data_IF_426216419615
#
_entry.id   IF_426216419615
#
_cell.length_a   1.000
_cell.length_b   1.000
_cell.length_c   1.000
_cell.angle_alpha   90.00
_cell.angle_beta   90.00
_cell.angle_gamma   90.00
#
_symmetry.space_group_name_H-M   'P 1'
#
loop_
_entity.id
_entity.type
_entity.pdbx_description
1 polymer ?
#
# COMPACT_ATOMS: atom_id res chain seq x y z
N UNK A 1 2.88 -1.57 -2.31
CA UNK A 1 3.91 -3.26 -1.64
C UNK A 1 4.47 -3.26 -2.85
N UNK A 2 5.85 -3.27 -2.57
CA UNK A 2 6.48 -3.42 -3.17
C UNK A 2 6.57 -5.17 -3.88
N UNK A 3 6.62 -5.22 -5.29
CA UNK A 3 6.04 -5.95 -6.39
C UNK A 3 4.94 -6.61 -6.11
N UNK A 4 4.02 -5.55 -5.72
CA UNK A 4 2.40 -6.35 -5.20
C UNK A 4 1.73 -5.38 -5.96
N UNK A 5 1.86 -3.76 -5.71
CA UNK A 5 1.09 -2.87 -6.30
C UNK A 5 1.37 -2.10 -7.52
N UNK A 6 1.81 -2.84 -8.12
CA UNK A 6 2.00 -2.38 -9.76
C UNK A 6 0.75 -1.75 -10.75
N UNK A 7 0.56 -1.41 -11.59
CA UNK A 7 -0.54 -0.70 -12.08
C UNK A 7 -1.65 -1.79 -12.31
N UNK A 8 -1.31 -2.75 -12.79
CA UNK A 8 -1.77 -3.87 -13.11
C UNK A 8 -3.10 -4.52 -12.03
N UNK A 9 -2.08 -4.76 -10.52
CA UNK A 9 -2.74 -4.89 -9.16
C UNK A 9 -3.26 -3.54 -9.05
N UNK A 10 -3.58 -2.60 -8.72
CA UNK A 10 -4.32 -1.15 -8.87
C UNK A 10 -5.69 -1.19 -9.75
N UNK A 11 -5.51 -1.41 -11.13
CA UNK A 11 -6.18 -1.94 -11.72
C UNK A 11 -7.43 -2.79 -11.55
N UNK A 12 -6.65 -3.93 -10.97
CA UNK A 12 -7.50 -4.95 -10.32
C UNK A 12 -8.06 -4.44 -9.29
N UNK A 13 -7.61 -3.95 -8.26
CA UNK A 13 -8.08 -3.92 -7.17
C UNK A 13 -9.32 -2.76 -7.02
N UNK A 14 -9.34 -1.73 -8.29
CA UNK A 14 -10.35 -0.80 -8.31
C UNK A 14 -11.62 -1.04 -8.89
N UNK A 15 -11.57 -2.28 -9.52
CA UNK A 15 -13.06 -3.48 -9.14
C UNK A 15 -14.04 -3.07 -8.25
N UNK A 16 -13.78 -3.41 -7.39
CA UNK A 16 -14.05 -3.77 -6.07
C UNK A 16 -14.52 -2.72 -4.81
N UNK A 17 -13.47 -1.32 -5.08
CA UNK A 17 -14.10 -0.22 -4.24
C UNK A 17 -13.83 1.06 -5.54
N UNK A 18 -14.51 1.64 -5.88
CA UNK A 18 -14.17 2.66 -6.40
C UNK A 18 -13.64 4.26 -5.88
N UNK A 19 -14.27 3.96 -4.54
CA UNK A 19 -13.52 5.25 -3.76
C UNK A 19 -12.57 5.51 -3.19
N UNK A 20 -11.79 3.99 -2.55
CA UNK A 20 -10.80 3.43 -1.80
C UNK A 20 -9.81 4.37 -2.25
N UNK A 21 -8.95 5.06 -2.02
CA UNK A 21 -7.32 5.63 -2.29
C UNK A 21 -6.42 4.89 -2.40
N UNK A 22 -6.32 4.15 -3.75
CA UNK A 22 -4.98 3.70 -4.07
C UNK A 22 -3.60 3.96 -3.79
N UNK A 23 -2.78 3.13 -3.55
CA UNK A 23 -1.59 3.45 -3.62
C UNK A 23 -0.29 2.69 -4.39
N UNK A 24 0.58 3.71 -5.17
CA UNK A 24 1.32 2.69 -5.96
C UNK A 24 2.29 1.83 -5.23
N UNK A 25 3.09 0.84 -5.86
CA UNK A 25 4.69 0.88 -4.59
C UNK A 25 5.64 1.73 -4.26
N UNK A 26 6.37 1.91 -3.26
CA UNK A 26 7.49 2.68 -3.09
C UNK A 26 8.33 2.92 -4.51
N UNK A 27 8.41 4.17 -5.15
CA UNK A 27 9.37 4.82 -5.90
C UNK A 27 10.52 5.27 -5.39
N UNK A 28 11.57 5.48 -5.65
CA UNK A 28 12.50 6.12 -5.11
C UNK A 28 12.62 7.33 -6.55
N UNK A 29 12.71 8.48 -5.43
CA UNK A 29 12.99 10.00 -5.91
C UNK A 29 13.37 9.56 -6.95
N UNK A 30 15.05 9.39 -7.20
CA UNK A 30 15.98 9.04 -8.05
C UNK A 30 15.59 8.68 -9.24
N UNK A 31 15.12 7.87 -9.11
CA UNK A 31 14.52 6.52 -10.40
C UNK A 31 13.09 7.11 -10.91
N UNK A 32 12.73 8.19 -10.39
CA UNK A 32 11.88 9.10 -11.17
C UNK A 32 12.24 10.05 -12.04
N UNK A 33 13.64 10.85 -11.44
CA UNK A 33 14.11 11.41 -11.85
C UNK A 33 15.54 11.53 -13.15
N UNK A 34 15.97 10.46 -12.80
CA UNK A 34 16.75 9.62 -13.77
C UNK A 34 16.68 8.22 -14.51
N UNK A 35 15.66 7.84 -14.21
CA UNK A 35 15.26 6.68 -14.55
C UNK A 35 14.11 6.62 -15.90
N UNK A 36 13.59 5.82 -16.47
CA UNK A 36 12.38 5.72 -17.21
C UNK A 36 10.95 5.96 -16.69
N UNK A 37 10.94 7.09 -16.04
CA UNK A 37 9.79 7.81 -15.42
C UNK A 37 8.08 7.28 -15.82
N UNK A 38 8.14 7.55 -17.44
CA UNK A 38 6.60 7.45 -18.24
C UNK A 38 6.34 5.76 -17.49
N UNK A 39 6.89 4.85 -17.60
CA UNK A 39 6.66 3.31 -17.31
C UNK A 39 6.61 2.99 -15.54
N UNK A 40 7.58 3.91 -15.00
CA UNK A 40 7.82 3.82 -13.13
C UNK A 40 6.36 4.43 -12.76
N UNK A 41 5.68 5.65 -13.46
CA UNK A 41 4.87 6.32 -12.95
C UNK A 41 3.70 6.17 -13.78
N UNK A 42 3.15 5.28 -14.68
CA UNK A 42 2.49 4.61 -15.20
C UNK A 42 1.30 4.26 -14.45
N UNK A 43 0.10 4.24 -14.83
CA UNK A 43 -1.23 4.32 -14.64
C UNK A 43 -2.55 4.56 -15.32
N UNK A 44 -3.79 3.33 -15.38
CA UNK A 44 -4.66 3.62 -16.11
C UNK A 44 -5.57 5.02 -15.11
N UNK A 45 -6.48 5.88 -16.04
CA UNK A 45 -7.07 6.68 -15.91
C UNK A 45 -8.48 6.03 -14.82
N UNK A 46 -8.86 4.96 -14.92
CA UNK A 46 -9.79 4.18 -13.51
C UNK A 46 -9.09 3.81 -12.56
N UNK A 47 -8.18 3.78 -12.38
CA UNK A 47 -6.94 3.69 -11.18
C UNK A 47 -7.76 4.82 -10.06
N UNK A 48 -8.21 5.87 -10.73
CA UNK A 48 -8.63 7.32 -9.48
C UNK A 48 -9.42 6.27 -8.87
N UNK A 49 -8.98 7.23 -7.12
CA UNK A 49 -8.20 7.94 -6.39
C UNK A 49 -7.30 7.45 -6.50
N UNK A 50 -5.61 7.99 -6.35
CA UNK A 50 -4.22 7.43 -6.51
C UNK A 50 -3.46 8.00 -5.82
N UNK A 51 -2.61 7.49 -5.16
CA UNK A 51 -1.40 8.38 -4.57
C UNK A 51 -0.22 7.36 -5.29
N UNK A 52 0.74 8.56 -5.57
CA UNK A 52 2.10 8.28 -5.51
C UNK A 52 3.00 7.99 -4.54
N UNK A 53 3.73 6.71 -4.22
CA UNK A 53 4.36 6.78 -2.74
C UNK A 53 6.06 7.08 -3.29
N UNK A 54 6.36 7.46 -2.39
CA UNK A 54 8.08 7.99 -2.29
C UNK A 54 8.95 7.50 -1.70
N UNK A 55 10.17 7.12 -2.05
CA UNK A 55 10.79 6.64 -1.18
C UNK A 55 12.47 7.56 -1.42
N UNK A 56 12.95 8.22 -0.43
CA UNK A 56 14.74 9.20 -0.25
C UNK A 56 14.23 10.19 0.38
N UNK A 57 15.53 10.48 0.84
CA UNK A 57 16.13 11.54 2.10
C UNK A 57 16.70 12.80 1.52
N UNK A 58 16.58 13.03 0.20
CA UNK A 58 16.97 14.31 0.14
C UNK A 58 15.32 14.93 -0.55
N UNK A 59 15.87 16.29 -0.37
CA UNK A 59 14.54 16.98 -0.04
C UNK A 59 14.32 17.83 -1.35
N UNK A 60 15.64 18.34 -1.76
CA UNK A 60 15.37 18.78 -3.87
C UNK A 60 14.39 17.52 -4.53
N UNK A 61 15.41 16.12 -4.48
CA UNK A 61 14.91 15.05 -4.95
C UNK A 61 13.51 14.97 -4.81
N UNK A 62 13.09 14.71 -3.66
CA UNK A 62 11.82 14.27 -3.32
C UNK A 62 10.97 15.52 -3.62
N UNK A 63 11.42 16.69 -3.63
CA UNK A 63 10.41 17.99 -4.20
C UNK A 63 10.04 17.66 -5.79
N UNK A 64 11.31 17.66 -6.16
CA UNK A 64 11.12 16.99 -7.87
C UNK A 64 10.67 16.40 -8.25
N UNK A 65 10.55 15.10 -7.72
CA UNK A 65 10.04 13.89 -7.94
C UNK A 65 8.42 14.01 -7.09
N UNK A 66 8.06 14.49 -6.41
CA UNK A 66 6.73 15.32 -5.87
C UNK A 66 5.80 15.64 -7.03
N UNK A 67 6.40 17.14 -7.39
CA UNK A 67 5.77 17.61 -8.89
C UNK A 67 5.93 16.75 -9.82
N UNK A 68 6.61 15.82 -9.86
CA UNK A 68 6.38 15.01 -11.33
C UNK A 68 5.28 14.15 -11.28
N UNK A 69 5.08 13.91 -9.98
CA UNK A 69 4.10 13.14 -9.43
C UNK A 69 2.69 14.07 -9.72
N UNK A 70 2.77 15.23 -9.52
CA UNK A 70 1.34 15.89 -9.75
C UNK A 70 0.64 16.55 -11.07
N UNK A 71 2.04 16.35 -11.41
CA UNK A 71 2.04 17.24 -13.08
C UNK A 71 1.74 15.62 -13.88
N UNK A 72 1.90 14.65 -13.25
CA UNK A 72 1.43 13.32 -14.00
C UNK A 72 -0.20 12.84 -13.59
N UNK A 73 -0.48 13.64 -12.05
CA UNK A 73 -2.39 13.78 -12.03
C UNK A 73 -2.17 12.84 -11.39
N UNK A 74 -1.06 12.36 -9.97
CA UNK A 74 -1.65 11.92 -9.19
C UNK A 74 -2.32 12.80 -8.05
N UNK A 75 -3.09 12.11 -7.00
CA UNK A 75 -4.35 12.93 -6.09
C UNK A 75 -3.71 13.23 -4.85
N UNK A 76 -2.43 12.29 -4.18
CA UNK A 76 -1.53 12.82 -3.44
C UNK A 76 -0.15 12.23 -3.70
N UNK A 77 0.87 12.72 -2.99
CA UNK A 77 1.96 12.30 -2.42
C UNK A 77 2.19 12.10 -1.66
N UNK A 78 2.69 10.81 -1.16
CA UNK A 78 3.29 9.95 0.13
C UNK A 78 4.64 9.71 0.53
N UNK A 79 4.87 9.73 1.26
CA UNK A 79 6.54 9.77 1.81
C UNK A 79 6.73 8.66 2.31
N UNK A 80 7.70 7.87 2.63
CA UNK A 80 7.40 6.64 2.82
C UNK A 80 8.91 6.59 4.10
N UNK A 81 8.29 6.64 5.32
CA UNK A 81 8.90 6.39 5.88
C UNK A 81 9.06 5.07 7.07
N UNK A 82 8.53 3.68 6.92
CA UNK A 82 7.87 2.96 7.75
C UNK A 82 8.34 1.12 6.75
N UNK A 83 8.88 1.69 5.85
CA UNK A 83 10.22 0.16 5.47
C UNK A 83 11.21 0.08 5.70
N UNK A 84 11.18 -1.63 6.29
CA UNK A 84 12.20 -1.81 7.35
C UNK A 84 13.37 -2.62 6.58
N UNK A 85 13.30 -2.87 5.03
CA UNK A 85 13.67 -3.44 3.87
C UNK A 85 15.10 -2.92 4.13
N UNK A 86 16.19 -3.94 3.82
CA UNK A 86 17.90 -3.90 3.52
C UNK A 86 17.90 -2.61 3.34
N UNK A 87 17.82 -3.20 1.84
CA UNK A 87 17.70 -2.45 0.33
C UNK A 87 17.11 -1.28 0.82
N UNK A 88 16.73 -0.72 1.61
CA UNK A 88 16.20 0.93 1.61
C UNK A 88 17.03 1.45 2.70
N UNK A 89 16.84 0.54 3.76
CA UNK A 89 17.85 1.18 4.73
C UNK A 89 19.36 1.45 4.31
N UNK A 90 19.52 0.84 3.66
CA UNK A 90 21.30 1.73 2.67
C UNK A 90 20.90 2.43 2.07
N UNK A 91 19.97 2.60 1.69
CA UNK A 91 19.54 3.98 0.43
C UNK A 91 19.34 5.19 1.69
N UNK A 92 19.94 5.51 2.79
CA UNK A 92 19.33 5.85 4.27
C UNK A 92 18.13 6.46 4.26
N UNK A 93 16.82 5.28 3.40
CA UNK A 93 15.42 6.02 3.63
C UNK A 93 14.19 5.03 4.02
N UNK A 94 12.87 5.58 4.21
CA UNK A 94 12.31 4.08 4.83
C UNK A 94 12.08 3.94 6.35
N UNK A 95 12.28 3.26 7.10
CA UNK A 95 12.21 3.06 8.38
C UNK A 95 12.73 3.53 9.24
N UNK A 96 14.52 3.79 8.58
CA UNK A 96 15.44 4.45 9.12
C UNK A 96 15.22 6.20 9.30
N UNK A 97 14.53 6.88 8.60
CA UNK A 97 14.02 8.01 8.74
C UNK A 97 13.25 8.51 9.75
N UNK A 98 12.73 7.80 10.80
CA UNK A 98 12.11 7.93 11.86
C UNK A 98 12.95 8.92 13.14
N UNK A 99 14.27 8.34 12.78
CA UNK A 99 15.10 8.37 13.99
C UNK A 99 15.97 9.81 13.15
N UNK A 100 15.36 10.59 12.51
CA UNK A 100 15.54 11.91 11.75
C UNK A 100 14.63 12.58 11.19
N UNK A 101 13.84 13.07 12.64
CA UNK A 101 12.70 13.90 12.49
C UNK A 101 12.72 15.36 11.94
N UNK A 102 13.63 15.88 11.85
CA UNK A 102 13.86 17.26 11.08
C UNK A 102 14.00 17.11 10.22
N UNK A 103 15.12 15.97 9.21
CA UNK A 103 15.29 15.66 7.78
C UNK A 103 13.94 15.25 7.21
N UNK A 104 13.21 14.46 7.54
CA UNK A 104 11.72 14.09 7.26
C UNK A 104 10.64 15.97 7.43
N UNK A 105 11.00 16.26 8.07
CA UNK A 105 10.54 17.69 8.19
C UNK A 105 10.58 18.62 6.95
N UNK A 106 11.65 18.54 6.80
CA UNK A 106 12.71 19.21 5.22
C UNK A 106 12.26 18.47 4.26
N UNK A 107 12.12 17.34 4.41
CA UNK A 107 11.73 16.13 3.34
C UNK A 107 10.30 17.11 2.85
N UNK A 108 9.16 16.61 3.92
CA UNK A 108 8.07 17.29 3.76
C UNK A 108 7.52 18.99 3.42
N UNK A 109 7.62 19.49 3.86
CA UNK A 109 8.19 21.08 3.73
C UNK A 109 8.45 21.40 2.26
N UNK A 110 9.77 20.85 1.66
CA UNK A 110 10.05 20.78 0.34
C UNK A 110 9.34 20.52 -0.25
N UNK A 111 8.34 19.52 -0.36
CA UNK A 111 7.59 18.48 -1.13
C UNK A 111 6.24 19.52 -1.13
N UNK A 112 5.92 19.87 -0.05
CA UNK A 112 4.55 20.56 0.17
C UNK A 112 4.75 22.51 -0.66
N UNK A 113 6.14 22.75 -0.98
CA UNK A 113 6.15 23.85 -1.62
C UNK A 113 5.88 24.03 -3.07
N UNK A 114 6.05 22.65 -3.52
CA UNK A 114 5.81 22.52 -4.76
C UNK A 114 4.16 21.60 -5.65
N UNK A 115 4.02 21.64 -4.50
CA UNK A 115 2.48 20.91 -5.30
C UNK A 115 1.71 21.13 -4.59
N UNK A 116 0.06 21.42 -5.14
CA UNK A 116 -1.22 21.42 -4.38
C UNK A 116 -1.88 20.09 -3.65
N UNK A 117 -1.65 19.07 -4.26
CA UNK A 117 -1.95 17.64 -3.44
C UNK A 117 -1.50 17.65 -2.25
N UNK A 118 -2.34 16.78 -1.51
CA UNK A 118 -1.88 16.58 -0.10
C UNK A 118 -0.66 15.94 -0.29
N UNK A 119 0.30 16.32 0.47
CA UNK A 119 1.38 15.83 0.97
C UNK A 119 1.50 14.80 2.18
N UNK A 120 1.14 13.39 2.45
CA UNK A 120 1.06 12.59 3.30
C UNK A 120 2.37 11.44 3.46
N UNK A 121 2.44 10.90 5.18
CA UNK A 121 3.85 10.44 5.31
C UNK A 121 3.18 9.54 5.99
N UNK A 122 3.99 7.59 5.31
CA UNK A 122 3.79 6.64 6.27
C UNK A 122 4.95 6.09 6.86
N UNK A 123 4.34 5.81 8.26
CA UNK A 123 5.20 5.89 9.06
C UNK A 123 5.21 4.32 10.37
N UNK A 124 5.88 3.74 10.82
CA UNK A 124 5.87 3.31 12.18
C UNK A 124 5.74 3.79 13.40
N UNK A 125 5.22 2.96 14.41
CA UNK A 125 5.03 3.55 16.08
C UNK A 125 6.73 3.19 16.51
N UNK A 126 7.46 3.10 15.78
CA UNK A 126 8.69 3.19 16.36
C UNK A 126 9.97 2.53 15.50
N UNK A 127 11.16 2.46 16.03
CA UNK A 127 12.43 1.99 14.94
C UNK A 127 13.10 1.10 16.39
N UNK A 128 13.27 0.16 15.89
CA UNK A 128 14.52 -0.91 16.61
C UNK A 128 15.75 -1.34 15.99
N UNK A 129 16.75 -1.37 16.48
CA UNK A 129 17.84 -2.19 16.27
C UNK A 129 17.39 -3.50 16.01
N UNK A 130 18.32 -4.52 15.58
CA UNK A 130 18.17 -6.27 15.59
C UNK A 130 18.68 -6.83 17.05
N UNK A 131 19.43 -5.93 17.38
CA UNK A 131 20.43 -6.41 18.86
C UNK A 131 19.44 -5.31 20.25
N UNK A 132 18.35 -5.14 19.74
CA UNK A 132 17.90 -4.49 20.90
C UNK A 132 16.29 -5.85 21.15
N UNK A 133 16.66 -6.82 20.26
CA UNK A 133 15.67 -8.38 20.79
C UNK A 133 15.98 -8.63 22.13
N UNK A 134 15.63 -9.46 22.66
CA UNK A 134 15.62 -10.07 24.02
C UNK A 134 16.56 -11.58 23.44
N UNK A 135 17.25 -12.56 24.26
CA UNK A 135 17.33 -14.05 24.23
C UNK A 135 16.86 -14.47 23.85
N UNK A 136 15.20 -14.38 23.74
CA UNK A 136 14.05 -15.74 23.31
C UNK A 136 13.27 -14.61 22.13
N UNK A 137 14.29 -13.82 21.25
CA UNK A 137 14.27 -13.62 19.60
C UNK A 137 12.80 -12.53 20.20
N UNK A 138 12.33 -11.99 20.95
CA UNK A 138 10.99 -11.10 21.27
C UNK A 138 11.29 -9.46 21.14
N UNK A 139 10.80 -9.05 20.38
CA UNK A 139 11.23 -7.14 20.25
C UNK A 139 10.67 -6.49 21.49
N UNK A 140 11.71 -5.95 22.12
CA UNK A 140 11.64 -5.01 23.63
C UNK A 140 10.48 -4.38 23.23
N UNK A 141 9.44 -4.35 23.77
CA UNK A 141 8.00 -3.69 24.16
C UNK A 141 8.40 -2.22 24.09
N UNK A 142 7.33 -1.96 23.72
CA UNK A 142 6.77 -0.30 23.35
C UNK A 142 6.96 0.25 24.75
N UNK A 143 7.78 1.62 25.04
CA UNK A 143 7.48 2.00 26.35
C UNK A 143 6.99 3.19 25.85
N UNK A 144 7.66 4.33 27.34
CA UNK A 144 7.47 6.05 27.01
C UNK A 144 8.17 6.78 26.19
N UNK A 145 9.72 5.97 26.08
CA UNK A 145 10.43 7.07 25.41
C UNK A 145 10.39 6.66 24.37
N UNK A 146 9.96 5.34 23.87
CA UNK A 146 9.27 5.25 22.61
C UNK A 146 8.36 6.06 21.84
N UNK A 147 7.25 6.08 22.72
CA UNK A 147 5.91 7.41 22.70
C UNK A 147 6.67 8.60 22.62
N UNK A 148 7.31 9.23 23.33
CA UNK A 148 8.59 10.56 23.50
C UNK A 148 8.74 10.53 22.00
N UNK A 149 9.80 9.52 21.58
CA UNK A 149 10.41 9.56 20.33
C UNK A 149 9.28 9.87 18.87
N UNK A 150 7.97 9.08 18.71
CA UNK A 150 7.35 8.94 17.68
C UNK A 150 6.41 10.14 18.03
N UNK A 151 6.28 10.91 19.11
CA UNK A 151 5.47 12.16 19.12
C UNK A 151 6.39 13.50 18.85
N UNK A 152 7.80 13.39 19.12
CA UNK A 152 8.40 14.09 18.49
C UNK A 152 8.61 14.21 16.56
N UNK A 153 8.72 13.00 16.03
CA UNK A 153 8.58 12.74 14.89
C UNK A 153 7.23 13.24 14.30
N UNK A 154 5.77 12.81 14.95
CA UNK A 154 4.74 13.19 14.35
C UNK A 154 4.35 14.91 14.50
N UNK A 155 4.90 15.38 15.38
CA UNK A 155 5.18 17.19 15.46
C UNK A 155 6.23 17.60 14.46
N UNK A 156 7.13 16.97 14.56
CA UNK A 156 8.02 17.28 12.94
C UNK A 156 7.48 17.54 11.61
N UNK A 157 6.88 15.91 11.57
CA UNK A 157 6.02 16.30 10.34
C UNK A 157 4.91 16.83 9.86
N UNK A 158 4.10 17.13 11.31
CA UNK A 158 3.07 17.86 11.47
C UNK A 158 3.23 19.11 10.89
N UNK A 159 4.52 19.98 12.08
CA UNK A 159 4.40 21.30 11.65
C UNK A 159 4.98 21.39 10.34
N UNK A 160 5.62 20.89 9.75
CA UNK A 160 6.31 20.55 8.00
C UNK A 160 4.85 20.71 7.09
N UNK A 161 3.67 20.35 7.19
CA UNK A 161 2.40 20.50 6.77
C UNK A 161 2.26 19.07 6.50
N UNK A 162 2.70 18.04 6.76
CA UNK A 162 1.81 17.11 6.09
C UNK A 162 0.38 17.03 6.70
N UNK A 163 -0.34 16.47 5.48
CA UNK A 163 -1.89 16.48 5.43
C UNK A 163 -2.73 15.23 6.51
N UNK A 164 -1.48 14.27 6.68
CA UNK A 164 -2.48 13.08 6.96
C UNK A 164 -1.06 12.06 7.32
N UNK A 165 -1.17 11.21 8.40
CA UNK A 165 -0.24 10.41 8.84
C UNK A 165 -0.56 9.19 8.58
N UNK A 166 -0.33 8.40 7.86
CA UNK A 166 -0.50 6.84 7.83
C UNK A 166 0.16 6.02 8.77
N UNK A 167 0.01 5.51 9.69
CA UNK A 167 0.83 4.79 10.84
C UNK A 167 0.56 3.40 11.12
N UNK A 168 1.66 2.18 10.86
CA UNK A 168 1.26 1.01 11.50
C UNK A 168 1.70 0.71 12.50
N UNK A 169 0.66 0.08 12.89
CA UNK A 169 0.96 0.03 14.29
C UNK A 169 1.77 -1.18 14.90
N UNK A 170 2.92 -1.24 14.28
CA UNK A 170 4.18 -2.13 14.81
C UNK A 170 5.25 -1.23 14.89
N UNK A 171 6.19 -1.75 15.80
CA UNK A 171 7.96 -0.99 15.28
C UNK A 171 8.27 -2.33 14.24
N UNK A 172 9.40 -0.75 13.56
CA UNK A 172 10.02 -1.68 12.69
C UNK A 172 11.57 -1.64 13.71
N UNK A 173 11.55 -3.22 12.99
CA UNK A 173 13.33 -4.17 12.89
C UNK A 173 14.09 -4.33 12.44
N UNK A 174 15.06 -2.96 12.20
CA UNK A 174 16.33 -2.85 11.16
C UNK A 174 17.16 -3.85 11.67
N UNK A 175 17.50 -4.60 10.15
CA UNK A 175 18.24 -5.89 10.33
C UNK A 175 17.32 -6.86 11.20
N UNK A 176 17.86 -7.96 10.66
CA UNK A 176 17.97 -9.55 11.64
C UNK A 176 15.95 -10.38 11.71
N UNK A 177 15.63 -9.01 10.52
CA UNK A 177 13.84 -9.62 10.06
C UNK A 177 13.88 -9.24 8.84
N UNK A 178 13.15 -9.85 8.08
CA UNK A 178 12.48 -9.77 6.72
C UNK A 178 11.43 -8.96 6.71
N UNK A 179 11.49 -8.27 5.85
CA UNK A 179 10.37 -7.62 5.38
C UNK A 179 9.08 -8.12 5.95
N UNK A 180 8.13 -9.37 5.82
CA UNK A 180 7.70 -10.49 6.02
C UNK A 180 7.23 -10.32 7.31
N UNK A 181 8.57 -10.96 8.36
CA UNK A 181 8.57 -10.97 9.84
C UNK A 181 8.52 -9.69 10.95
N UNK A 182 8.77 -8.72 9.85
CA UNK A 182 8.29 -6.98 10.40
C UNK A 182 7.15 -6.58 10.55
N UNK A 183 6.36 -7.46 9.55
CA UNK A 183 5.17 -7.42 9.76
C UNK A 183 4.44 -8.54 10.73
N UNK A 184 4.92 -9.46 11.12
CA UNK A 184 4.46 -10.42 11.78
C UNK A 184 4.61 -10.65 13.36
N UNK A 185 6.33 -10.58 14.07
CA UNK A 185 6.69 -10.89 14.78
C UNK A 185 6.69 -9.80 16.18
N UNK A 186 6.69 -8.02 15.46
CA UNK A 186 6.60 -7.11 16.51
C UNK A 186 4.64 -7.06 16.80
N UNK A 187 4.21 -6.68 18.06
CA UNK A 187 3.07 -7.29 18.11
C UNK A 187 2.41 -5.86 17.12
N UNK A 188 1.18 -5.96 17.24
CA UNK A 188 0.40 -4.63 16.61
C UNK A 188 -0.03 -4.04 18.47
N UNK A 189 0.01 -2.97 18.29
CA UNK A 189 -0.20 -1.70 19.57
C UNK A 189 -0.81 -0.42 18.71
N UNK A 190 -2.67 -0.80 18.78
CA UNK A 190 -3.70 0.27 18.00
C UNK A 190 -4.09 1.10 19.31
N UNK A 191 -3.39 0.65 20.46
CA UNK A 191 -3.27 1.73 21.54
C UNK A 191 -2.60 3.08 21.57
N UNK A 192 -1.50 2.37 20.85
CA UNK A 192 -0.28 3.56 20.68
C UNK A 192 -1.03 4.62 19.74
N UNK A 193 -1.25 3.80 18.13
CA UNK A 193 -2.03 4.89 17.50
C UNK A 193 -2.99 5.47 17.93
N UNK A 194 -3.95 5.09 19.01
CA UNK A 194 -4.83 5.92 19.35
C UNK A 194 -4.19 7.54 20.01
N UNK A 195 -3.21 6.86 21.15
CA UNK A 195 -2.85 7.68 21.64
C UNK A 195 -2.20 9.17 20.74
N UNK A 196 -1.63 8.42 19.61
CA UNK A 196 -1.17 9.71 18.90
C UNK A 196 -2.42 10.53 18.33
N UNK A 197 -3.30 10.09 17.99
CA UNK A 197 -4.32 10.94 17.13
C UNK A 197 -5.24 11.60 18.42
N UNK A 198 -5.27 11.35 19.53
CA UNK A 198 -5.17 12.26 20.85
C UNK A 198 -4.32 12.96 21.41
N UNK A 199 -2.96 13.33 21.01
CA UNK A 199 -2.11 13.74 21.10
C UNK A 199 -2.07 15.00 19.87
N UNK A 200 -2.43 14.64 18.62
CA UNK A 200 -2.24 15.38 17.55
C UNK A 200 -3.54 15.95 16.48
N UNK A 201 -4.92 16.18 17.40
CA UNK A 201 -5.84 15.94 16.75
C UNK A 201 -6.24 16.89 15.58
N UNK A 202 -5.29 17.67 15.58
CA UNK A 202 -5.43 18.62 14.03
C UNK A 202 -4.74 17.47 13.09
N UNK A 203 -4.13 16.80 13.04
CA UNK A 203 -3.29 15.77 11.80
C UNK A 203 -4.25 14.21 12.28
N UNK A 204 -5.00 14.50 10.50
CA UNK A 204 -5.70 13.27 10.53
C UNK A 204 -4.88 11.79 10.96
N UNK A 205 -5.14 10.53 11.65
CA UNK A 205 -4.63 9.79 11.46
C UNK A 205 -5.06 8.34 10.96
N UNK A 206 -4.43 7.95 9.98
CA UNK A 206 -4.77 6.14 8.89
C UNK A 206 -4.31 5.61 10.26
N UNK A 207 -4.85 4.41 10.43
CA UNK A 207 -4.40 3.22 11.00
C UNK A 207 -4.32 2.35 9.65
N UNK A 208 -2.96 1.31 10.40
CA UNK A 208 -2.30 0.26 9.24
C UNK A 208 -1.80 -0.76 9.84
N UNK A 209 -1.74 -2.11 9.73
CA UNK A 209 -1.65 -3.21 9.97
C UNK A 209 -2.62 -3.92 10.64
N UNK A 210 -2.68 -5.22 10.31
CA UNK A 210 -4.04 -6.53 10.98
C UNK A 210 -5.24 -6.25 10.28
N UNK A 211 -5.32 -5.50 10.26
CA UNK A 211 -7.28 -5.48 9.47
C UNK A 211 -7.48 -6.25 8.48
N UNK A 212 -8.31 -6.93 8.72
CA UNK A 212 -9.11 -7.69 7.83
C UNK A 212 -10.00 -8.29 7.13
N UNK A 213 -11.05 -7.34 7.72
CA UNK A 213 -12.75 -7.35 7.42
C UNK A 213 -13.33 -6.29 8.29
N UNK A 214 -14.45 -5.87 7.60
CA UNK A 214 -15.31 -4.91 7.61
C UNK A 214 -15.73 -4.58 8.80
N UNK A 215 -15.92 -5.49 10.03
CA UNK A 215 -16.22 -5.43 10.87
C UNK A 215 -14.56 -4.45 12.49
N UNK A 216 -13.62 -4.92 11.86
CA UNK A 216 -12.42 -4.49 12.78
C UNK A 216 -12.06 -3.20 11.77
N UNK A 217 -12.18 -3.23 10.90
CA UNK A 217 -12.00 -1.54 10.09
C UNK A 217 -13.28 -0.84 10.45
N UNK A 218 -14.65 -0.93 10.70
CA UNK A 218 -15.55 0.32 11.18
C UNK A 218 -15.54 0.37 12.11
N UNK A 219 -14.71 -0.84 13.28
CA UNK A 219 -14.70 -0.69 14.66
C UNK A 219 -13.17 0.64 14.62
N UNK A 220 -12.29 0.70 13.96
CA UNK A 220 -11.33 1.54 13.61
C UNK A 220 -11.52 3.04 13.56
N UNK A 221 -12.44 2.69 12.95
CA UNK A 221 -13.06 4.50 12.44
C UNK A 221 -13.92 5.55 13.22
N UNK A 222 -14.32 4.62 14.27
CA UNK A 222 -14.59 5.54 15.35
C UNK A 222 -13.38 5.95 16.15
N UNK A 223 -12.04 5.72 15.83
CA UNK A 223 -11.02 6.58 16.79
C UNK A 223 -10.34 7.52 15.93
N UNK A 224 -10.34 6.97 14.09
CA UNK A 224 -9.16 7.70 13.27
C UNK A 224 -9.46 8.01 12.31
N UNK A 225 -9.25 8.70 11.88
CA UNK A 225 -9.30 9.57 10.69
C UNK A 225 -9.81 8.18 9.23
N UNK A 226 -9.08 7.10 9.42
CA UNK A 226 -9.04 6.47 8.17
C UNK A 226 -8.75 4.67 8.41
N UNK A 227 -8.52 3.87 7.42
CA UNK A 227 -7.68 2.79 7.70
C UNK A 227 -7.14 2.51 6.34
N UNK A 228 -5.97 1.79 6.26
CA UNK A 228 -5.06 1.40 5.58
C UNK A 228 -4.85 -0.85 5.07
N UNK A 229 -5.86 -0.75 4.19
CA UNK A 229 -5.36 -2.21 4.27
C UNK A 229 -3.85 -2.21 3.49
N UNK A 230 -3.55 -3.97 3.52
CA UNK A 230 -2.21 -4.17 2.19
C UNK A 230 -2.48 -5.91 1.91
N UNK A 231 -1.99 -6.64 2.75
CA UNK A 231 -1.80 -7.94 2.51
C UNK A 231 -3.30 -8.75 2.46
N UNK A 232 -4.23 -8.51 2.95
CA UNK A 232 -5.65 -8.71 3.25
C UNK A 232 -6.44 -8.15 1.58
N UNK A 233 -6.18 -7.04 1.36
CA UNK A 233 -6.95 -6.68 -0.42
C UNK A 233 -5.94 -7.12 -1.24
N UNK A 234 -5.04 -7.75 -0.81
CA UNK A 234 -4.38 -8.56 -2.29
C UNK A 234 -4.63 -9.86 -2.25
N UNK A 235 -4.96 -10.60 -1.32
CA UNK A 235 -4.91 -12.32 -1.09
C UNK A 235 -6.57 -12.68 -1.34
N UNK A 236 -7.34 -11.97 -0.73
CA UNK A 236 -8.79 -11.45 -0.65
C UNK A 236 -9.35 -9.94 -1.13
N UNK A 237 -9.45 -9.80 -2.09
CA UNK A 237 -9.80 -8.92 -3.22
C UNK A 237 -11.08 -8.15 -2.56
N UNK A 238 -11.78 -9.06 -2.43
CA UNK A 238 -13.13 -8.78 -1.87
C UNK A 238 -13.80 -8.32 -0.84
N UNK A 239 -12.59 -8.39 0.08
CA UNK A 239 -12.93 -7.63 1.47
C UNK A 239 -13.16 -6.06 1.06
N UNK A 240 -12.48 -5.82 0.08
CA UNK A 240 -12.45 -3.94 -0.73
C UNK A 240 -13.99 -3.99 -1.05
N UNK A 241 -14.90 -5.04 -1.56
CA UNK A 241 -16.18 -4.95 -2.05
C UNK A 241 -17.10 -4.75 -0.84
N UNK A 242 -16.59 -6.15 0.36
CA UNK A 242 -17.64 -5.67 1.60
C UNK A 242 -17.29 -4.61 2.13
N UNK A 243 -16.55 -4.05 2.07
CA UNK A 243 -15.76 -2.44 3.09
C UNK A 243 -16.53 -1.65 1.97
N UNK A 244 -16.48 -1.27 0.66
CA UNK A 244 -17.29 -0.80 -0.27
C UNK A 244 -18.66 -0.55 0.16
N UNK A 245 -19.09 -1.76 0.26
CA UNK A 245 -20.62 -1.78 0.61
C UNK A 245 -21.11 -1.16 2.17
N UNK A 246 -20.36 -1.65 3.23
CA UNK A 246 -20.26 -1.38 4.36
C UNK A 246 -20.01 0.46 4.62
N UNK A 247 -19.30 1.07 3.88
CA UNK A 247 -18.76 2.41 4.08
C UNK A 247 -19.56 3.33 3.12
N UNK A 248 -20.26 2.48 1.77
CA UNK A 248 -20.56 3.71 1.01
C UNK A 248 -21.83 2.97 0.27
N UNK A 249 -22.69 2.00 0.87
CA UNK A 249 -23.98 1.14 0.16
C UNK A 249 -23.34 0.89 -1.40
N UNK A 250 -22.57 0.28 -1.68
CA UNK A 250 -22.36 0.17 -3.29
C UNK A 250 -22.48 -1.11 -3.12
N UNK A 251 -23.26 -1.99 -4.24
CA UNK A 251 -23.45 -3.44 -4.80
C UNK A 251 -22.13 -4.18 -4.75
N UNK A 252 -21.27 -4.92 -4.31
CA UNK A 252 -20.55 -5.68 -4.47
C UNK A 252 -20.71 -6.22 -5.87
N UNK A 253 -19.66 -6.26 -7.06
CA UNK A 253 -19.32 -6.59 -7.77
C UNK A 253 -19.43 -8.00 -7.84
N UNK A 254 -19.70 -8.77 -9.01
CA UNK A 254 -19.58 -10.18 -9.38
C UNK A 254 -18.41 -10.35 -9.93
N UNK A 255 -17.56 -11.82 -9.40
CA UNK A 255 -16.51 -12.44 -9.93
C UNK A 255 -17.37 -12.49 -11.81
N UNK A 256 -17.31 -12.47 -12.32
CA UNK A 256 -17.91 -13.02 -13.43
C UNK A 256 -17.80 -11.44 -13.64
N UNK A 257 -18.37 -10.33 -13.38
CA UNK A 257 -18.39 -8.84 -14.11
C UNK A 257 -16.43 -8.24 -14.01
N UNK A 258 -15.82 -9.00 -12.86
CA UNK A 258 -14.75 -8.31 -12.71
C UNK A 258 -13.40 -9.06 -13.80
N UNK A 259 -14.25 -10.50 -14.24
CA UNK A 259 -13.18 -11.33 -14.80
C UNK A 259 -13.34 -10.57 -16.37
N UNK A 260 -14.33 -10.14 -16.78
CA UNK A 260 -15.08 -9.34 -17.79
C UNK A 260 -14.20 -8.13 -18.03
N UNK A 261 -14.13 -7.05 -16.87
CA UNK A 261 -13.21 -5.94 -16.98
C UNK A 261 -11.80 -6.02 -17.20
N UNK A 262 -11.32 -7.76 -16.62
CA UNK A 262 -10.17 -7.60 -16.71
C UNK A 262 -9.64 -8.23 -18.12
N UNK A 263 -10.33 -9.35 -18.91
CA UNK A 263 -9.91 -9.47 -19.93
C UNK A 263 -10.18 -8.38 -20.54
N UNK A 264 -10.86 -6.82 -21.08
CA UNK A 264 -11.02 -5.87 -21.77
C UNK A 264 -10.00 -4.98 -21.47
N UNK A 265 -9.31 -5.11 -19.85
CA UNK A 265 -7.78 -4.58 -20.02
C UNK A 265 -6.74 -5.22 -20.09
N UNK A 266 -6.80 -6.50 -19.49
CA UNK A 266 -5.63 -7.49 -20.35
C UNK A 266 -5.46 -7.56 -22.14
N UNK A 267 -6.61 -7.21 -22.59
CA UNK A 267 -6.75 -7.44 -24.39
C UNK A 267 -5.62 -6.03 -24.83
N UNK A 268 -6.23 -4.62 -23.99
CA UNK A 268 -5.27 -3.47 -24.26
C UNK A 268 -4.06 -3.52 -23.98
N UNK A 269 -3.23 -4.23 -23.03
CA UNK A 269 -2.24 -3.74 -22.18
C UNK A 269 -1.53 -5.20 -23.35
N UNK A 270 -1.88 -6.51 -23.55
CA UNK A 270 -1.61 -7.22 -24.34
C UNK A 270 -0.84 -6.26 -25.97
N UNK A 271 -1.95 -5.87 -26.32
CA UNK A 271 -1.91 -5.05 -28.04
C UNK A 271 -0.64 -3.50 -27.64
N UNK A 272 0.13 -3.54 -26.49
CA UNK A 272 1.01 -2.84 -25.79
C UNK A 272 2.45 -3.79 -26.02
N UNK A 273 2.32 -4.72 -26.19
CA UNK A 273 3.45 -5.79 -26.03
C UNK A 273 3.86 -6.39 -24.54
N UNK A 274 2.66 -6.01 -24.26
CA UNK A 274 2.69 -6.92 -22.51
C UNK A 274 2.04 -8.50 -22.41
N UNK A 275 2.84 -8.61 -21.19
CA UNK A 275 2.23 -10.10 -21.29
C UNK A 275 1.52 -10.44 -20.34
N UNK A 276 0.72 -11.85 -20.76
CA UNK A 276 -0.37 -11.83 -19.47
C UNK A 276 -0.23 -12.07 -18.23
N UNK A 277 0.80 -12.78 -17.66
CA UNK A 277 1.25 -13.36 -16.66
C UNK A 277 1.69 -12.36 -15.66
N UNK A 278 2.21 -10.83 -16.15
CA UNK A 278 2.11 -10.06 -15.08
C UNK A 278 0.54 -9.58 -14.41
N UNK A 279 -0.01 -9.64 -15.54
CA UNK A 279 -1.72 -9.25 -15.21
C UNK A 279 -2.02 -9.77 -14.16
N UNK A 280 -2.34 -11.46 -14.48
CA UNK A 280 -3.27 -12.63 -14.04
C UNK A 280 -2.68 -12.54 -12.56
N UNK A 281 -1.18 -12.53 -12.37
CA UNK A 281 -0.92 -12.89 -10.95
C UNK A 281 -1.32 -12.22 -9.67
N UNK A 282 -2.07 -10.86 -9.87
CA UNK A 282 -2.92 -10.12 -8.97
C UNK A 282 -4.29 -10.74 -8.90
N UNK A 283 -4.52 -11.01 -9.97
CA UNK A 283 -5.90 -12.06 -9.79
C UNK A 283 -6.26 -13.09 -8.68
N UNK A 284 -4.89 -14.08 -8.78
CA UNK A 284 -5.00 -14.96 -8.10
C UNK A 284 -5.86 -15.19 -6.45
N UNK A 285 -6.33 -14.44 -6.13
CA UNK A 285 -7.14 -14.49 -4.69
C UNK A 285 -8.08 -13.94 -5.16
N UNK A 286 -9.29 -13.94 -6.23
CA UNK A 286 -10.24 -13.70 -6.67
C UNK A 286 -11.41 -14.79 -6.33
N UNK A 287 -11.12 -15.52 -6.01
CA UNK A 287 -11.74 -17.08 -5.64
C UNK A 287 -11.10 -17.31 -3.90
N UNK A 288 -10.54 -16.67 -3.28
CA UNK A 288 -10.28 -16.59 -1.93
C UNK A 288 -11.06 -17.24 -0.98
N UNK A 289 -11.48 -18.45 -0.57
CA UNK A 289 -12.61 -18.94 0.25
C UNK A 289 -13.28 -18.93 -0.58
N UNK A 290 -13.55 -19.46 -1.86
CA UNK A 290 -14.32 -20.16 -2.48
C UNK A 290 -14.20 -21.62 -2.61
N UNK A 291 -14.72 -22.12 -3.13
CA UNK A 291 -15.30 -23.65 -3.87
C UNK A 291 -14.72 -23.49 -5.39
N UNK A 292 -13.62 -24.04 -5.93
CA UNK A 292 -12.83 -24.22 -6.18
C UNK A 292 -11.38 -22.88 -6.94
N UNK A 293 -11.39 -22.31 -5.57
CA UNK A 293 -10.15 -21.83 -5.44
C UNK A 293 -8.72 -21.79 -6.01
N UNK A 294 -8.64 -23.57 -5.30
CA UNK A 294 -7.33 -24.24 -6.10
C UNK A 294 -7.34 -24.45 -7.51
N UNK A 295 -8.44 -24.49 -8.13
CA UNK A 295 -8.21 -25.03 -9.57
C UNK A 295 -8.00 -23.68 -10.19
N UNK A 296 -8.52 -22.72 -10.14
CA UNK A 296 -8.12 -21.11 -10.29
C UNK A 296 -7.26 -20.86 -10.41
N UNK A 297 -6.51 -21.36 -9.60
CA UNK A 297 -5.33 -20.55 -9.23
C UNK A 297 -3.88 -21.16 -9.99
N UNK A 298 -3.96 -22.45 -10.21
CA UNK A 298 -3.39 -23.51 -11.09
C UNK A 298 -3.80 -23.03 -12.47
N UNK A 299 -4.69 -23.18 -12.49
CA UNK A 299 -5.58 -23.04 -14.18
C UNK A 299 -4.53 -21.27 -14.74
N UNK A 300 -4.71 -20.44 -13.80
CA UNK A 300 -4.13 -19.32 -14.59
C UNK A 300 -2.59 -19.12 -13.76
N UNK A 301 -2.44 -19.81 -13.19
CA UNK A 301 -0.50 -19.87 -13.04
C UNK A 301 0.21 -20.75 -14.07
N UNK A 302 -0.38 -21.64 -14.52
CA UNK A 302 -0.05 -22.17 -15.14
C UNK A 302 -0.34 -21.94 -16.77
N UNK A 303 -1.94 -21.67 -17.06
CA UNK A 303 -1.92 -21.42 -18.42
C UNK A 303 -1.24 -19.50 -18.84
N UNK A 304 -1.24 -18.33 -18.06
CA UNK A 304 -0.94 -17.70 -18.45
C UNK A 304 0.99 -17.54 -18.92
N UNK A 305 1.81 -18.62 -18.59
CA UNK A 305 2.85 -18.37 -18.91
C UNK A 305 3.07 -19.68 -20.22
N UNK A 306 1.99 -20.17 -21.07
CA UNK A 306 1.64 -20.57 -22.30
C UNK A 306 2.22 -19.65 -23.34
N UNK A 307 2.92 -20.00 -24.54
CA UNK A 307 3.49 -19.26 -25.31
C UNK A 307 2.58 -18.57 -26.03
N UNK A 308 0.82 -19.29 -26.17
CA UNK A 308 0.02 -18.66 -26.84
C UNK A 308 -1.35 -18.65 -25.96
N UNK A 309 -0.80 -17.92 -24.65
CA UNK A 309 -1.84 -17.02 -23.75
C UNK A 309 -2.37 -15.92 -24.10
N UNK A 310 -3.43 -15.99 -24.39
CA UNK A 310 -4.61 -14.99 -24.88
C UNK A 310 -5.96 -14.80 -23.11
N UNK A 311 -6.44 -14.06 -23.65
CA UNK A 311 -7.42 -13.23 -22.62
C UNK A 311 -8.57 -14.43 -22.28
N UNK A 312 -8.73 -14.63 -23.02
CA UNK A 312 -9.77 -16.15 -22.85
C UNK A 312 -9.41 -17.32 -21.86
N UNK A 313 -8.12 -16.79 -21.56
CA UNK A 313 -7.62 -17.89 -20.27
C UNK A 313 -8.83 -17.48 -18.85
N UNK A 314 -8.53 -16.18 -18.91
CA UNK A 314 -9.61 -15.87 -17.43
C UNK A 314 -10.78 -16.20 -17.19
N UNK A 315 -11.33 -16.59 -18.42
CA UNK A 315 -13.45 -17.19 -18.22
C UNK A 315 -12.68 -18.94 -18.50
N UNK A 316 -11.51 -19.10 -19.16
CA UNK A 316 -11.47 -20.64 -19.08
C UNK A 316 -10.67 -21.23 -17.45
N UNK A 317 -10.68 -20.65 -16.91
CA UNK A 317 -9.65 -20.79 -15.41
C UNK A 317 -10.93 -20.55 -14.83
N UNK A 318 -12.28 -19.93 -14.23
CA UNK A 318 -13.31 -19.89 -13.58
C UNK A 318 -13.43 -21.42 -13.16
N UNK A 319 -13.89 -21.15 -12.15
CA UNK A 319 -14.41 -22.68 -11.40
C UNK A 319 -15.69 -23.21 -12.23
N UNK A 320 -15.95 -24.51 -12.33
CA UNK A 320 -17.06 -25.03 -13.21
C UNK A 320 -18.21 -23.78 -12.37
N UNK A 321 -18.56 -24.19 -11.73
CA UNK A 321 -20.11 -23.95 -11.05
C UNK A 321 -20.18 -22.60 -11.46
N UNK A 322 -19.39 -21.58 -11.44
CA UNK A 322 -19.67 -20.32 -12.04
C UNK A 322 -19.83 -19.99 -13.56
N UNK A 323 -19.25 -20.82 -14.20
CA UNK A 323 -19.38 -20.56 -15.69
C UNK A 323 -20.76 -20.96 -16.38
N UNK A 324 -21.40 -21.59 -15.44
CA UNK A 324 -22.74 -22.23 -15.74
C UNK A 324 -24.11 -21.53 -15.35
N UNK A 325 -23.73 -20.20 -14.45
CA UNK A 325 -25.22 -19.36 -13.96
C UNK A 325 -25.19 -18.56 -15.22
N UNK A 326 -26.11 -18.34 -15.59
CA UNK A 326 -26.73 -17.55 -16.58
C UNK A 326 -26.47 -16.18 -16.14
#
# INVERSE_FOLDING_TARGET
MMDWTDRHCRYFLRNFSPDALLYTEMINARAILHGKRARLMAFDPEEHPLALQLGGSDPAELAAAARAGEETGYDEINLNCGCPSERVASGAFGACLMREPELVAECVAAMRAVVRVPVTVKMRIGVVNAESRTAAGTVAQFDERDFESLCRFTAAVRDAGCALAIVHARKAVLGGLSPRENREIPPLRYDVVRRVQQVFPSLPVVVNGGLRDARSVVAALDWCAGVMLGREAYHRPFVLAELQQALWGTTPPTRLAVIERMQRYAARELARDERLAPIVRHMLGLYAGEPGAREYRRALSEGARAPDADVGLLRRAMPVLERSRP
#
